data_IF_345992744355
#
_entry.id   IF_345992744355
#
_cell.length_a   1.000
_cell.length_b   1.000
_cell.length_c   1.000
_cell.angle_alpha   90.00
_cell.angle_beta   90.00
_cell.angle_gamma   90.00
#
_symmetry.space_group_name_H-M   'P 1'
#
loop_
_entity.id
_entity.type
_entity.pdbx_description
1 polymer ?
#
# COMPACT_ATOMS: atom_id res chain seq x y z
N UNK A 1 -26.49 25.15 -12.57
CA UNK A 1 -26.63 25.22 -11.39
C UNK A 1 -25.56 26.68 -10.96
N UNK A 2 -26.03 27.61 -10.01
CA UNK A 2 -24.38 28.30 -9.35
C UNK A 2 -23.60 27.91 -8.86
N UNK A 3 -22.36 28.63 -9.40
CA UNK A 3 -21.17 28.25 -8.13
C UNK A 3 -21.06 28.02 -6.72
N UNK A 4 -20.68 27.22 -6.13
CA UNK A 4 -21.12 26.90 -4.51
C UNK A 4 -19.18 26.86 -4.25
N UNK A 5 -19.02 27.79 -4.02
CA UNK A 5 -17.40 28.43 -3.66
C UNK A 5 -17.48 27.22 -2.41
N UNK A 6 -17.83 27.14 -1.01
CA UNK A 6 -17.90 25.90 -0.13
C UNK A 6 -17.69 24.91 -0.61
N UNK A 7 -18.37 24.18 -1.34
CA UNK A 7 -18.84 23.08 -2.02
C UNK A 7 -17.30 22.57 -2.99
N UNK A 8 -16.94 23.49 -3.39
CA UNK A 8 -15.59 23.77 -4.53
C UNK A 8 -14.41 23.65 -3.55
N UNK A 9 -14.64 24.10 -2.15
CA UNK A 9 -13.39 24.23 -1.25
C UNK A 9 -13.23 22.79 -0.61
N UNK A 10 -14.44 22.13 -0.28
CA UNK A 10 -14.61 20.71 0.52
C UNK A 10 -14.27 20.09 -0.72
N UNK A 11 -14.40 20.19 -1.64
CA UNK A 11 -13.81 19.22 -2.30
C UNK A 11 -12.50 19.33 -2.68
N UNK A 12 -11.15 19.89 -2.98
CA UNK A 12 -10.19 20.02 -3.02
C UNK A 12 -9.82 19.48 -1.44
N UNK A 13 -10.41 19.55 -0.45
CA UNK A 13 -9.74 19.15 0.91
C UNK A 13 -10.33 17.45 1.04
N UNK A 14 -11.43 16.92 0.52
CA UNK A 14 -11.61 15.75 0.01
C UNK A 14 -10.88 14.81 -1.25
N UNK A 15 -10.10 15.54 -2.39
CA UNK A 15 -9.25 15.35 -2.77
C UNK A 15 -8.08 14.74 -2.01
N UNK A 16 -7.99 15.75 -1.58
CA UNK A 16 -6.42 15.95 -0.35
C UNK A 16 -6.89 14.36 0.13
N UNK A 17 -7.23 14.24 0.97
CA UNK A 17 -7.57 13.41 2.04
C UNK A 17 -8.01 11.73 1.52
N UNK A 18 -8.14 11.89 0.39
CA UNK A 18 -7.85 11.00 -0.75
C UNK A 18 -6.96 10.48 -1.30
N UNK A 19 -6.25 11.15 -2.04
CA UNK A 19 -4.30 10.51 -2.09
C UNK A 19 -3.64 10.69 -1.09
N UNK A 20 -4.10 11.63 -0.09
CA UNK A 20 -3.40 11.03 1.31
C UNK A 20 -3.37 9.69 2.11
N UNK A 21 -4.51 9.22 1.91
CA UNK A 21 -5.51 7.84 2.25
C UNK A 21 -4.46 6.82 1.29
N UNK A 22 -4.78 7.12 -0.07
CA UNK A 22 -4.05 6.26 -0.96
C UNK A 22 -2.36 5.85 -1.13
N UNK A 23 -1.66 7.15 -0.86
CA UNK A 23 -0.33 7.08 -0.12
C UNK A 23 -0.54 6.04 0.98
N UNK A 24 -0.95 6.18 2.12
CA UNK A 24 -1.08 5.16 3.39
C UNK A 24 -1.18 3.90 3.12
N UNK A 25 -2.50 3.62 2.16
CA UNK A 25 -2.53 1.98 1.45
C UNK A 25 -1.26 1.47 0.80
N UNK A 26 -0.15 2.07 0.40
CA UNK A 26 0.55 2.26 -0.32
C UNK A 26 2.08 1.92 0.91
N UNK A 27 1.60 2.40 1.85
CA UNK A 27 2.68 2.64 3.29
C UNK A 27 2.31 0.68 3.04
N UNK A 28 0.81 0.53 3.78
CA UNK A 28 1.01 -0.91 4.01
C UNK A 28 1.21 -1.87 2.99
N UNK A 29 1.09 -1.66 1.70
CA UNK A 29 1.48 -2.74 0.58
C UNK A 29 3.01 -2.81 0.50
N UNK A 30 3.60 -2.14 0.83
CA UNK A 30 5.23 -2.44 1.42
C UNK A 30 5.40 -2.67 2.67
N UNK A 31 4.65 -2.77 3.32
CA UNK A 31 4.83 -3.65 4.63
C UNK A 31 4.69 -5.30 4.61
N UNK A 32 3.36 -5.48 3.54
CA UNK A 32 2.63 -7.08 3.53
C UNK A 32 4.16 -7.09 2.45
N UNK A 33 4.55 -6.84 1.39
CA UNK A 33 5.62 -7.00 0.65
C UNK A 33 6.42 -8.03 1.44
N UNK A 34 6.90 -7.02 2.46
CA UNK A 34 8.66 -7.27 3.01
C UNK A 34 7.67 -8.30 4.07
N UNK A 35 6.66 -8.50 4.41
CA UNK A 35 5.65 -9.88 4.94
C UNK A 35 6.06 -11.05 4.61
N UNK A 36 5.69 -11.31 3.20
CA UNK A 36 5.41 -11.97 2.03
C UNK A 36 7.00 -12.64 1.92
N UNK A 37 7.96 -11.34 1.65
CA UNK A 37 9.45 -11.98 1.07
C UNK A 37 10.26 -12.25 2.24
N UNK A 38 10.23 -11.24 3.12
CA UNK A 38 11.35 -12.01 4.24
C UNK A 38 10.80 -12.93 5.45
N UNK A 39 9.67 -12.60 5.48
CA UNK A 39 8.86 -13.58 6.51
C UNK A 39 8.74 -14.73 6.18
N UNK A 40 7.67 -14.47 5.75
CA UNK A 40 6.79 -15.88 4.78
C UNK A 40 7.73 -16.62 4.03
N UNK A 41 8.39 -16.43 3.35
CA UNK A 41 9.70 -17.25 2.49
C UNK A 41 9.96 -18.16 3.17
N UNK A 42 11.13 -17.16 4.38
CA UNK A 42 11.68 -17.84 5.34
C UNK A 42 10.76 -18.78 5.94
N UNK A 43 9.59 -18.39 6.99
CA UNK A 43 9.02 -19.56 7.66
C UNK A 43 8.44 -20.94 6.57
N UNK A 44 8.09 -20.53 5.36
CA UNK A 44 7.95 -21.54 4.43
C UNK A 44 8.82 -22.51 4.18
N UNK A 45 9.98 -22.25 3.84
CA UNK A 45 10.95 -22.88 3.58
C UNK A 45 12.06 -23.86 4.79
N UNK A 46 11.74 -23.03 5.74
CA UNK A 46 12.02 -23.64 7.14
C UNK A 46 10.92 -25.20 7.54
N UNK A 47 9.41 -24.59 7.71
CA UNK A 47 8.57 -25.70 7.25
C UNK A 47 8.93 -27.05 6.05
N UNK A 48 8.94 -26.64 5.21
CA UNK A 48 9.16 -27.47 3.97
C UNK A 48 10.28 -28.51 4.50
N UNK A 49 11.52 -27.59 4.58
CA UNK A 49 12.63 -28.42 4.86
C UNK A 49 12.75 -29.58 5.96
N UNK A 50 11.71 -29.72 7.20
CA UNK A 50 11.84 -30.40 7.80
C UNK A 50 10.14 -31.55 7.96
N UNK A 51 9.38 -31.03 7.18
CA UNK A 51 7.95 -31.31 6.78
C UNK A 51 7.14 -30.44 8.27
N UNK A 52 7.46 -29.67 8.52
CA UNK A 52 6.65 -28.57 10.13
C UNK A 52 6.98 -29.61 11.45
N UNK A 53 8.07 -30.68 11.52
CA UNK A 53 8.18 -31.09 12.76
C UNK A 53 8.64 -30.30 13.73
N UNK A 54 9.54 -28.50 13.23
CA UNK A 54 9.95 -28.17 14.56
C UNK A 54 8.50 -26.59 14.38
N UNK A 55 8.06 -26.76 13.84
CA UNK A 55 6.84 -25.45 13.64
C UNK A 55 5.74 -25.40 15.14
N UNK A 56 6.02 -24.24 15.60
CA UNK A 56 5.84 -24.01 16.79
C UNK A 56 4.72 -22.93 16.65
N UNK A 57 3.62 -23.62 16.68
CA UNK A 57 2.51 -21.98 16.38
C UNK A 57 2.86 -21.23 17.04
N UNK A 58 2.42 -20.84 18.69
CA UNK A 58 2.69 -19.75 19.55
C UNK A 58 3.75 -18.97 19.43
N UNK A 59 5.11 -19.80 18.94
CA UNK A 59 5.95 -18.98 18.42
C UNK A 59 5.92 -18.14 17.33
N UNK A 60 5.65 -18.67 16.00
CA UNK A 60 5.04 -18.60 14.46
C UNK A 60 4.11 -16.94 14.99
N UNK A 61 3.21 -17.14 15.73
CA UNK A 61 1.88 -15.86 15.95
C UNK A 61 2.96 -14.87 17.17
N UNK A 62 3.62 -15.23 17.87
CA UNK A 62 4.69 -13.93 18.36
C UNK A 62 5.83 -13.65 17.23
N UNK A 63 6.37 -13.89 16.22
CA UNK A 63 7.00 -13.56 15.81
C UNK A 63 6.55 -12.79 14.37
N UNK A 64 5.38 -13.28 14.35
CA UNK A 64 4.67 -12.39 13.10
C UNK A 64 4.31 -11.08 14.06
N UNK A 65 3.65 -11.18 14.64
CA UNK A 65 3.18 -10.07 15.39
C UNK A 65 4.59 -8.97 15.47
N UNK A 66 5.85 -9.66 16.13
CA UNK A 66 6.51 -8.51 16.41
C UNK A 66 6.88 -8.40 15.20
N UNK A 67 7.27 -9.14 14.26
CA UNK A 67 7.55 -8.76 12.55
C UNK A 67 6.70 -7.27 12.38
N UNK A 68 5.45 -7.30 12.15
CA UNK A 68 4.31 -6.52 11.63
C UNK A 68 4.55 -5.09 12.78
N UNK A 69 4.38 -5.20 13.73
CA UNK A 69 4.82 -4.27 14.51
C UNK A 69 6.04 -3.21 14.29
N UNK A 70 7.19 -4.07 14.34
CA UNK A 70 7.99 -3.43 13.73
C UNK A 70 7.88 -2.57 11.80
N UNK A 71 7.03 -3.03 11.39
CA UNK A 71 6.81 -2.53 9.95
C UNK A 71 6.30 -1.65 10.12
N UNK A 72 4.86 -1.47 11.23
CA UNK A 72 4.05 -0.26 11.28
C UNK A 72 4.55 0.87 11.89
N UNK A 73 5.58 0.60 12.46
CA UNK A 73 6.58 1.17 13.21
C UNK A 73 7.55 2.25 12.34
N UNK A 74 7.24 1.71 11.03
CA UNK A 74 8.28 2.61 10.09
C UNK A 74 7.80 3.36 9.34
N UNK A 75 8.63 4.71 9.14
CA UNK A 75 7.89 5.80 8.14
C UNK A 75 8.02 5.57 6.65
N UNK A 76 7.52 5.45 5.91
CA UNK A 76 7.40 5.37 3.87
C UNK A 76 8.96 5.26 3.79
N UNK A 77 9.47 6.31 4.00
CA UNK A 77 11.01 6.58 3.43
C UNK A 77 11.58 5.08 4.01
N UNK A 78 11.43 4.49 5.21
CA UNK A 78 12.12 3.25 5.82
C UNK A 78 11.77 2.15 5.02
N UNK A 79 10.23 2.20 4.79
CA UNK A 79 9.71 1.11 4.12
C UNK A 79 10.48 1.14 2.91
N UNK A 80 10.49 2.03 1.64
CA UNK A 80 10.99 2.31 0.59
C UNK A 80 12.38 1.78 0.86
N UNK A 81 12.76 2.23 1.52
CA UNK A 81 14.70 1.61 1.83
C UNK A 81 14.68 0.04 1.81
N UNK A 82 14.07 -0.44 2.88
CA UNK A 82 14.16 -1.81 2.50
C UNK A 82 13.46 -2.74 1.93
N UNK A 83 12.30 -2.31 1.02
CA UNK A 83 11.99 -2.94 -0.03
C UNK A 83 12.86 -2.82 -1.42
N UNK A 84 13.79 -1.50 -1.55
CA UNK A 84 14.48 -1.29 -2.38
C UNK A 84 15.86 -1.75 -2.74
N UNK A 85 15.70 -2.51 -1.58
CA UNK A 85 17.03 -3.73 -1.43
C UNK A 85 16.73 -5.20 -2.01
N UNK A 86 15.61 -5.50 -1.52
CA UNK A 86 14.47 -6.71 -1.89
C UNK A 86 15.18 -7.30 -3.87
N UNK A 87 15.89 -8.73 -4.03
CA UNK A 87 16.87 -8.58 -5.64
C UNK A 87 14.83 -9.39 -6.30
N UNK A 88 13.54 -9.55 -5.54
CA UNK A 88 12.57 -10.03 -6.33
C UNK A 88 11.71 -8.93 -6.92
N UNK A 89 11.66 -7.80 -6.69
CA UNK A 89 11.34 -5.98 -7.02
C UNK A 89 11.90 -6.03 -8.01
N UNK A 90 11.44 -5.36 -9.24
CA UNK A 90 12.39 -4.53 -11.02
C UNK A 90 13.04 -2.85 -9.94
N UNK A 91 13.79 -2.93 -10.95
CA UNK A 91 14.19 -1.60 -10.48
C UNK A 91 13.11 -0.59 -10.96
N UNK A 92 12.55 -1.01 -12.13
CA UNK A 92 11.44 0.40 -12.71
C UNK A 92 10.32 0.90 -11.20
N UNK A 93 10.19 -0.96 -10.70
CA UNK A 93 9.03 -0.39 -9.51
C UNK A 93 9.88 0.49 -8.35
N UNK A 94 10.98 -0.09 -7.77
CA UNK A 94 11.90 0.73 -6.93
C UNK A 94 11.91 2.09 -7.38
N UNK A 95 12.38 2.84 -8.58
CA UNK A 95 12.32 3.99 -9.21
C UNK A 95 11.22 4.27 -8.82
N UNK A 96 9.38 3.98 -9.54
CA UNK A 96 8.54 4.66 -8.82
C UNK A 96 8.37 4.54 -7.53
N UNK A 97 8.49 3.96 -6.61
CA UNK A 97 8.69 4.12 -5.12
C UNK A 97 9.46 5.39 -4.58
N UNK A 98 10.42 5.50 -5.19
CA UNK A 98 11.09 6.56 -5.03
C UNK A 98 10.63 8.05 -5.06
N UNK A 99 9.92 7.98 -6.44
CA UNK A 99 8.88 8.87 -6.74
C UNK A 99 8.08 9.31 -5.97
N UNK A 100 7.00 8.21 -5.60
CA UNK A 100 6.07 8.19 -4.64
C UNK A 100 6.49 8.87 -3.65
N UNK A 101 7.21 8.63 -2.87
CA UNK A 101 7.96 9.03 -1.44
C UNK A 101 7.83 10.52 -1.90
N UNK A 102 8.93 11.04 -3.04
CA UNK A 102 8.89 12.83 -2.98
C UNK A 102 7.47 13.39 -3.20
N UNK A 103 6.33 12.73 -3.55
CA UNK A 103 4.52 13.06 -3.75
C UNK A 103 4.50 12.92 -2.55
N UNK A 104 4.78 11.82 -1.47
CA UNK A 104 3.75 11.95 0.05
C UNK A 104 4.94 13.26 0.38
N UNK A 105 6.35 13.43 0.38
CA UNK A 105 6.39 14.06 1.59
C UNK A 105 5.71 15.29 1.36
N UNK A 106 6.01 15.70 -0.31
CA UNK A 106 4.70 17.36 -1.09
C UNK A 106 3.79 17.56 -0.18
N UNK A 107 3.55 16.44 -0.41
CA UNK A 107 1.91 16.72 0.37
C UNK A 107 1.54 16.60 1.41
N UNK A 108 2.78 16.10 2.62
CA UNK A 108 2.01 15.81 4.05
C UNK A 108 3.07 17.52 4.44
N UNK A 109 3.54 18.13 3.76
CA UNK A 109 4.70 19.38 4.20
C UNK A 109 4.90 20.53 3.31
N UNK A 110 4.21 20.38 2.11
CA UNK A 110 4.39 21.81 1.50
C UNK A 110 2.89 22.14 0.64
N UNK A 111 2.41 21.02 -0.14
CA UNK A 111 1.39 21.24 -0.57
C UNK A 111 0.44 22.35 -0.62
N UNK A 112 -0.36 22.47 1.04
CA UNK A 112 -1.32 23.52 0.77
C UNK A 112 -0.76 24.97 0.75
N UNK A 113 0.75 25.07 1.67
CA UNK A 113 1.38 26.32 1.69
C UNK A 113 1.96 27.11 0.17
N UNK A 114 2.14 25.95 -0.73
CA UNK A 114 2.30 26.01 -2.37
C UNK A 114 1.35 26.64 -2.76
N UNK A 115 0.55 26.00 -2.74
CA UNK A 115 -1.31 26.19 -3.73
C UNK A 115 -1.63 27.32 -2.96
N UNK A 116 -1.23 27.93 -1.98
CA UNK A 116 -2.38 29.09 -0.95
C UNK A 116 -2.54 30.43 -2.27
N UNK A 117 -2.07 30.43 -3.29
CA UNK A 117 -2.74 31.13 -4.72
C UNK A 117 -3.79 30.76 -5.66
N UNK A 118 -3.40 29.45 -5.66
CA UNK A 118 -4.74 28.51 -6.55
C UNK A 118 -5.29 28.01 -6.04
N UNK A 119 -5.55 28.11 -4.37
CA UNK A 119 -6.73 27.89 -3.56
C UNK A 119 -7.66 28.93 -3.23
N UNK A 120 -7.17 30.19 -3.74
CA UNK A 120 -8.09 31.69 -3.29
C UNK A 120 -8.79 31.75 -4.66
N UNK A 121 -8.78 30.99 -5.60
CA UNK A 121 -9.69 30.96 -6.78
C UNK A 121 -10.36 29.84 -7.31
N UNK A 122 -11.35 29.80 -7.82
CA UNK A 122 -11.83 28.79 -8.68
C UNK A 122 -11.24 27.78 -9.76
N UNK A 123 -10.48 28.63 -10.42
CA UNK A 123 -9.47 27.77 -11.50
C UNK A 123 -8.28 27.15 -11.26
N UNK A 124 -7.55 28.11 -10.03
CA UNK A 124 -6.68 27.26 -8.86
C UNK A 124 -6.85 26.01 -8.32
N UNK A 125 -8.17 26.00 -7.89
CA UNK A 125 -9.40 24.91 -7.38
C UNK A 125 -9.42 23.49 -8.14
N UNK A 126 -9.50 24.08 -9.27
CA UNK A 126 -9.68 23.21 -10.55
C UNK A 126 -8.37 22.22 -10.81
N UNK A 127 -7.23 22.98 -10.91
CA UNK A 127 -5.79 22.68 -10.74
C UNK A 127 -5.17 22.00 -10.09
N UNK A 128 -5.58 22.28 -8.71
CA UNK A 128 -5.48 21.35 -7.43
C UNK A 128 -6.11 20.26 -7.14
N UNK A 129 -7.68 20.20 -7.59
CA UNK A 129 -8.07 19.01 -7.98
C UNK A 129 -7.52 17.96 -8.56
N UNK A 130 -7.72 18.55 -10.06
CA UNK A 130 -6.78 17.60 -10.88
C UNK A 130 -5.40 16.99 -10.76
N UNK A 131 -4.19 17.81 -9.94
CA UNK A 131 -3.13 17.86 -9.57
C UNK A 131 -3.03 16.37 -8.32
N UNK A 132 -4.26 16.61 -7.09
CA UNK A 132 -4.41 15.86 -6.65
C UNK A 132 -4.86 14.10 -6.93
N UNK A 133 -5.70 14.31 -7.83
CA UNK A 133 -6.66 12.80 -8.50
C UNK A 133 -5.26 11.98 -9.25
N UNK A 134 -4.66 12.87 -9.58
CA UNK A 134 -3.59 12.65 -10.50
C UNK A 134 -2.31 11.65 -9.70
N UNK A 135 -1.82 12.50 -8.34
CA UNK A 135 -1.53 12.03 -7.69
C UNK A 135 -1.52 10.66 -7.02
N UNK A 136 -3.39 10.79 -6.62
CA UNK A 136 -3.98 9.76 -6.45
C UNK A 136 -3.97 8.18 -6.94
N UNK A 137 -3.92 8.47 -8.49
CA UNK A 137 -4.16 7.06 -9.23
C UNK A 137 -2.36 6.81 -10.10
N UNK A 138 -1.53 7.78 -9.29
CA UNK A 138 -0.17 7.28 -9.23
C UNK A 138 0.05 6.00 -8.60
N UNK A 139 -0.30 6.37 -6.76
CA UNK A 139 -0.36 5.76 -6.05
C UNK A 139 -0.78 4.32 -5.46
N UNK A 140 -2.43 4.32 -6.02
CA UNK A 140 -3.26 3.17 -6.27
C UNK A 140 -2.25 2.04 -7.63
N UNK A 141 -1.71 3.12 -8.90
CA UNK A 141 -1.33 2.32 -9.60
C UNK A 141 0.33 1.30 -9.39
N UNK A 142 0.79 2.51 -8.42
CA UNK A 142 2.24 1.57 -8.09
C UNK A 142 1.83 0.27 -6.91
N UNK A 143 0.62 0.37 -6.07
CA UNK A 143 0.04 -0.63 -5.32
C UNK A 143 -0.05 -1.81 -6.19
N UNK A 144 -0.93 -1.54 -7.39
CA UNK A 144 -1.26 -2.17 -8.00
C UNK A 144 0.10 -3.39 -8.88
N UNK A 145 0.79 -2.38 -9.32
CA UNK A 145 2.21 -2.98 -10.03
C UNK A 145 3.12 -3.71 -8.50
N UNK A 146 3.23 -3.27 -7.19
CA UNK A 146 3.76 -4.07 -6.40
C UNK A 146 2.97 -5.02 -6.01
N UNK A 147 1.76 -5.27 -6.49
CA UNK A 147 0.91 -6.33 -6.09
C UNK A 147 1.16 -7.49 -6.94
N UNK A 148 1.14 -6.97 -8.28
CA UNK A 148 1.53 -8.45 -10.11
C UNK A 148 3.00 -8.45 -9.76
N UNK A 149 4.12 -7.52 -9.39
CA UNK A 149 5.35 -8.41 -8.81
C UNK A 149 5.23 -9.12 -8.13
N UNK A 150 4.50 -9.17 -6.86
CA UNK A 150 4.62 -9.86 -5.90
C UNK A 150 3.82 -11.29 -6.15
N UNK A 151 3.13 -11.76 -7.50
CA UNK A 151 2.62 -13.03 -7.99
C UNK A 151 3.25 -14.20 -7.71
N UNK A 152 4.69 -14.18 -8.28
CA UNK A 152 5.46 -15.15 -8.24
C UNK A 152 5.96 -15.50 -6.38
N UNK A 153 5.85 -14.78 -5.48
CA UNK A 153 6.22 -15.16 -4.28
C UNK A 153 4.90 -15.53 -4.04
N UNK A 154 3.68 -14.65 -4.04
CA UNK A 154 2.45 -15.40 -3.69
C UNK A 154 2.18 -17.27 -3.84
N UNK A 155 2.67 -17.13 -5.19
CA UNK A 155 2.61 -18.65 -5.67
C UNK A 155 3.47 -19.62 -5.41
N UNK A 156 4.47 -19.36 -4.84
CA UNK A 156 5.67 -20.48 -3.70
C UNK A 156 4.89 -20.79 -2.54
N UNK A 157 4.17 -19.34 -1.62
CA UNK A 157 3.83 -19.44 -0.67
C UNK A 157 2.66 -20.11 -0.65
N UNK A 158 1.81 -20.76 -1.74
CA UNK A 158 0.59 -21.34 -1.77
C UNK A 158 -0.99 -20.19 -1.62
N UNK A 159 -0.48 -19.25 -2.02
CA UNK A 159 -1.43 -18.24 -1.59
C UNK A 159 -1.78 -17.48 -3.33
N UNK A 160 -1.92 -18.24 -4.11
CA UNK A 160 -2.65 -18.82 -5.71
C UNK A 160 -3.48 -19.72 -5.90
N UNK A 161 -4.21 -19.69 -7.08
CA UNK A 161 -5.02 -20.77 -7.49
C UNK A 161 -6.61 -20.69 -6.20
N UNK A 162 -7.56 -21.73 -7.00
CA UNK A 162 -8.56 -21.77 -6.63
C UNK A 162 -9.02 -22.12 -4.42
N UNK A 163 -7.84 -23.06 -4.32
CA UNK A 163 -8.11 -23.06 -3.10
C UNK A 163 -7.95 -22.12 -2.38
N UNK A 164 -7.09 -20.78 -2.30
CA UNK A 164 -6.84 -19.93 -1.45
C UNK A 164 -8.03 -19.34 -1.61
N UNK A 165 -8.64 -18.86 -3.24
CA UNK A 165 -9.82 -17.79 -3.39
C UNK A 165 -11.23 -18.72 -2.43
N UNK A 166 -10.92 -19.97 -2.26
CA UNK A 166 -12.18 -20.59 -1.61
C UNK A 166 -11.74 -19.86 -0.01
N UNK A 167 -10.20 -19.99 0.23
CA UNK A 167 -10.46 -19.86 1.76
C UNK A 167 -10.98 -18.39 1.67
N UNK A 168 -9.94 -17.63 1.58
CA UNK A 168 -10.58 -16.00 1.30
C UNK A 168 -11.95 -15.88 1.73
N UNK A 169 -12.76 -16.30 0.55
CA UNK A 169 -14.03 -16.22 0.47
C UNK A 169 -14.62 -16.89 1.65
N UNK A 170 -14.82 -17.68 2.00
CA UNK A 170 -14.98 -18.20 3.62
C UNK A 170 -14.59 -17.53 4.50
N UNK A 171 -13.28 -16.65 4.53
CA UNK A 171 -12.85 -15.41 5.50
C UNK A 171 -13.59 -14.63 5.60
N UNK A 172 -14.04 -14.13 4.33
CA UNK A 172 -14.71 -12.66 4.30
C UNK A 172 -16.63 -12.88 4.88
N UNK A 173 -16.55 -13.99 4.11
CA UNK A 173 -18.15 -14.42 5.15
C UNK A 173 -18.54 -14.19 6.01
N UNK A 174 -17.17 -15.15 6.67
CA UNK A 174 -17.36 -15.31 8.23
C UNK A 174 -17.34 -14.04 9.15
N UNK A 175 -16.76 -13.15 8.47
CA UNK A 175 -16.42 -11.85 9.21
C UNK A 175 -17.19 -10.49 8.97
N UNK A 176 -18.60 -10.83 8.04
CA UNK A 176 -19.57 -9.81 7.50
C UNK A 176 -19.17 -8.65 6.28
N UNK A 177 -17.60 -9.10 5.59
CA UNK A 177 -16.83 -8.67 4.66
C UNK A 177 -17.62 -9.14 3.11
N UNK A 178 -18.34 -7.99 3.16
CA UNK A 178 -18.95 -8.80 1.15
C UNK A 178 -17.39 -9.53 0.52
N UNK A 179 -17.85 -10.01 -0.67
CA UNK A 179 -16.62 -10.33 -1.84
C UNK A 179 -15.65 -9.10 -2.37
N UNK A 180 -14.74 -9.46 -2.10
CA UNK A 180 -13.81 -8.06 -2.34
C UNK A 180 -14.38 -8.27 -4.00
N UNK A 181 -14.90 -7.58 -4.74
CA UNK A 181 -15.36 -7.09 -6.19
C UNK A 181 -14.20 -6.64 -7.22
N UNK A 182 -13.57 -7.23 -7.92
CA UNK A 182 -11.96 -7.12 -8.59
C UNK A 182 -12.80 -5.45 -9.53
#
# INVERSE_FOLDING_TARGET
MAYDEGEHVKEVFAYFGREYYEAGVLETGLAIALMQINFLCRVHDQYSADRGKSFDRTQYEAEFDRFMQNQHAQTLGNLIKRVSALPELSDILKERLRDAKKRRDFLGHHYFRERAVEFSNRAGRDKMIAELHNDGDIFEAIDRDLYAELAPIREKLGMAGEKFKKYLAQFYATHGVGPLTD
#
